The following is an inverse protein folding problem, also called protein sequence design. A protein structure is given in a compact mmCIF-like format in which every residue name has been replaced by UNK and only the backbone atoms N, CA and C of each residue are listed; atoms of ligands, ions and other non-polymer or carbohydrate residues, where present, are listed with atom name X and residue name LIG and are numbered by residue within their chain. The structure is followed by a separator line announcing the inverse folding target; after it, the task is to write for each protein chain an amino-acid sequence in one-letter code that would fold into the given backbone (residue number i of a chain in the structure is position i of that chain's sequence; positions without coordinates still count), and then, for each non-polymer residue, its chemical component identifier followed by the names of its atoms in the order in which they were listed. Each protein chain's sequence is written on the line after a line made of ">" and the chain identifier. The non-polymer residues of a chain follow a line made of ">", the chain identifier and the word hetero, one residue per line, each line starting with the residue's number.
data_IF_220857911127
#
_entry.id   IF_220857911127
#
_cell.length_a   1.000
_cell.length_b   1.000
_cell.length_c   1.000
_cell.angle_alpha   90.00
_cell.angle_beta   90.00
_cell.angle_gamma   90.00
#
_symmetry.space_group_name_H-M   'P 1'
#
loop_
_entity.id
_entity.type
_entity.pdbx_description
1 polymer ?
#
# COMPACT_ATOMS: atom_id res chain seq x y z
N UNK A 1 -22.32 -2.92 -14.51
CA UNK A 1 -22.12 -1.29 -14.57
C UNK A 1 -20.34 -0.96 -14.19
N UNK A 2 -19.71 -0.54 -14.71
CA UNK A 2 -18.37 -0.45 -14.13
C UNK A 2 -18.04 0.64 -14.78
N UNK A 3 -18.18 1.60 -13.60
CA UNK A 3 -18.08 3.39 -13.86
C UNK A 3 -16.86 3.71 -13.28
N UNK A 4 -15.94 4.49 -14.32
CA UNK A 4 -14.60 4.84 -14.04
C UNK A 4 -14.97 6.29 -13.03
N UNK A 5 -14.35 6.74 -12.47
CA UNK A 5 -13.80 7.92 -11.93
C UNK A 5 -12.37 8.17 -11.75
N UNK A 6 -12.46 9.21 -11.91
CA UNK A 6 -10.53 9.94 -11.56
C UNK A 6 -11.23 10.64 -10.37
N UNK A 7 -10.01 10.74 -9.79
CA UNK A 7 -9.81 11.91 -8.43
C UNK A 7 -10.58 11.85 -7.17
N UNK A 8 -10.67 10.83 -6.27
CA UNK A 8 -11.05 10.71 -5.30
C UNK A 8 -9.98 9.50 -4.16
N UNK A 9 -9.39 10.07 -3.19
CA UNK A 9 -8.63 9.30 -2.40
C UNK A 9 -9.66 7.51 -1.87
N UNK A 10 -10.21 7.58 -2.58
CA UNK A 10 -11.14 6.54 -2.45
C UNK A 10 -11.17 5.17 -2.81
N UNK A 11 -9.75 4.90 -3.72
CA UNK A 11 -9.29 3.69 -4.38
C UNK A 11 -8.07 2.89 -3.79
N UNK A 12 -7.80 3.16 -2.44
CA UNK A 12 -6.81 2.67 -1.38
C UNK A 12 -7.63 1.25 -0.99
N UNK A 13 -7.04 -0.01 -1.73
CA UNK A 13 -7.80 -1.06 -1.00
C UNK A 13 -7.34 -1.54 0.70
N UNK A 14 -8.17 -1.45 1.49
CA UNK A 14 -8.02 -1.71 2.94
C UNK A 14 -6.41 -2.49 3.09
N UNK A 15 -6.15 -3.32 2.94
CA UNK A 15 -5.22 -3.87 3.09
C UNK A 15 -3.92 -3.30 3.07
N UNK A 16 -3.68 -2.22 1.72
CA UNK A 16 -2.55 -1.25 1.63
C UNK A 16 -2.64 -0.44 2.59
N UNK A 17 -4.30 0.38 2.81
CA UNK A 17 -4.42 1.50 3.96
C UNK A 17 -3.87 1.25 5.23
N UNK A 18 -4.50 -0.31 5.79
CA UNK A 18 -3.49 -0.72 7.11
C UNK A 18 -2.33 -1.47 6.99
N UNK A 19 -1.70 -1.50 5.41
CA UNK A 19 0.20 -1.82 6.02
C UNK A 19 0.80 -0.67 6.82
N UNK A 20 1.64 -1.38 7.69
CA UNK A 20 2.68 -1.06 8.39
C UNK A 20 4.07 -0.95 7.93
N UNK A 21 4.72 -0.07 8.16
CA UNK A 21 6.55 -0.09 8.23
C UNK A 21 7.18 0.37 9.52
N UNK A 22 7.03 -0.22 10.70
CA UNK A 22 8.04 -0.03 11.94
C UNK A 22 6.06 0.27 12.15
N UNK A 23 5.81 1.50 13.27
CA UNK A 23 4.88 1.95 14.13
C UNK A 23 3.77 2.71 13.57
N UNK A 24 4.43 2.93 11.38
CA UNK A 24 3.76 4.06 10.87
C UNK A 24 2.56 3.11 10.13
N UNK A 25 1.42 3.47 9.93
CA UNK A 25 0.60 2.93 8.92
C UNK A 25 1.20 3.80 7.46
N UNK A 26 1.35 3.82 7.00
CA UNK A 26 2.37 4.57 5.47
C UNK A 26 0.94 5.73 4.98
N UNK A 27 0.37 4.74 4.18
CA UNK A 27 -0.56 5.75 3.51
C UNK A 27 -1.20 6.78 4.69
N UNK A 28 -1.74 6.45 5.24
CA UNK A 28 -2.03 7.85 6.48
C UNK A 28 -1.41 8.52 6.76
N UNK A 29 -0.07 8.17 7.33
CA UNK A 29 0.76 9.20 7.51
C UNK A 29 1.13 9.99 6.44
N UNK A 30 1.52 9.62 5.09
CA UNK A 30 2.04 10.32 4.22
C UNK A 30 0.80 11.48 3.86
N UNK A 31 -0.35 11.41 4.38
CA UNK A 31 -1.58 12.41 4.09
C UNK A 31 -1.41 13.21 5.27
N UNK A 32 -1.44 12.58 6.09
CA UNK A 32 -0.82 13.73 7.79
C UNK A 32 -0.18 14.34 7.69
N UNK A 33 1.02 14.21 7.07
CA UNK A 33 2.21 15.04 7.33
C UNK A 33 2.31 16.05 6.23
N UNK A 34 1.11 16.49 5.35
CA UNK A 34 1.03 16.97 4.21
C UNK A 34 -0.49 17.76 4.41
N UNK A 35 -1.27 17.47 6.04
CA UNK A 35 -2.45 18.57 6.37
C UNK A 35 -2.48 19.80 6.20
N UNK A 36 -2.79 20.52 5.56
CA UNK A 36 -2.86 22.28 5.64
C UNK A 36 -1.96 23.03 4.29
N UNK A 37 -1.79 21.82 3.45
CA UNK A 37 -0.74 22.22 2.27
C UNK A 37 -2.06 21.58 1.23
N UNK A 38 -1.67 22.59 -0.03
CA UNK A 38 -2.47 22.05 -1.29
C UNK A 38 -1.47 21.09 -2.13
N UNK A 39 -2.33 19.98 -2.36
CA UNK A 39 -1.30 18.97 -3.11
C UNK A 39 -1.27 19.06 -4.31
N UNK A 40 -0.05 19.01 -5.63
CA UNK A 40 -0.44 19.12 -6.56
C UNK A 40 -0.20 18.43 -7.60
N UNK A 41 -0.60 17.90 -8.81
CA UNK A 41 -0.14 16.71 -9.56
C UNK A 41 0.37 16.07 -9.05
N UNK A 42 1.79 16.42 -9.08
CA UNK A 42 2.95 15.31 -8.82
C UNK A 42 2.58 15.13 -7.22
N UNK A 43 1.97 15.54 -6.63
CA UNK A 43 1.91 14.97 -5.03
C UNK A 43 1.09 13.86 -5.24
N UNK A 44 0.13 13.92 -5.60
CA UNK A 44 -0.95 13.10 -5.84
C UNK A 44 -0.75 11.91 -7.03
N UNK A 45 0.25 12.32 -8.21
CA UNK A 45 0.91 10.81 -8.45
C UNK A 45 2.26 10.63 -7.82
N UNK A 46 2.86 10.94 -6.82
CA UNK A 46 3.85 10.14 -6.10
C UNK A 46 3.12 9.26 -5.11
N UNK A 47 1.77 10.08 -4.40
CA UNK A 47 0.85 9.10 -3.54
C UNK A 47 0.19 7.91 -4.18
N UNK A 48 0.45 7.89 -5.31
CA UNK A 48 -0.55 6.89 -6.66
C UNK A 48 0.15 5.99 -6.60
N UNK A 49 1.88 5.94 -6.45
CA UNK A 49 3.20 5.26 -6.60
C UNK A 49 3.46 4.57 -5.67
N UNK A 50 3.33 5.19 -4.06
CA UNK A 50 3.69 5.06 -2.89
C UNK A 50 2.62 3.56 -2.87
N UNK A 51 1.39 3.75 -3.02
CA UNK A 51 -0.11 2.60 -2.98
C UNK A 51 0.55 1.75 -3.56
N UNK A 52 0.97 1.76 -4.82
CA UNK A 52 1.10 0.63 -5.61
C UNK A 52 2.15 -0.10 -5.34
N UNK A 53 3.43 0.87 -5.01
CA UNK A 53 4.59 0.04 -4.49
C UNK A 53 4.44 -1.09 -3.06
N UNK A 54 3.63 -0.59 -2.33
CA UNK A 54 2.90 -1.29 -1.19
C UNK A 54 2.28 -2.34 -1.10
N UNK A 55 1.36 -2.42 -2.42
CA UNK A 55 0.34 -3.54 -3.10
C UNK A 55 1.36 -4.50 -3.54
N UNK A 56 2.36 -4.07 -4.35
CA UNK A 56 3.26 -5.20 -5.11
C UNK A 56 4.05 -5.63 -3.94
N UNK A 57 4.75 -4.99 -2.78
CA UNK A 57 5.39 -5.39 -1.84
C UNK A 57 4.39 -6.66 -1.07
N UNK A 58 2.99 -6.39 -0.83
CA UNK A 58 2.10 -7.55 -0.36
C UNK A 58 2.22 -8.87 -1.23
N UNK A 59 2.05 -8.77 -2.14
CA UNK A 59 2.01 -9.74 -3.35
C UNK A 59 3.25 -10.70 -3.00
N UNK A 60 4.46 -9.52 -3.11
CA UNK A 60 5.88 -10.73 -3.08
C UNK A 60 6.00 -11.12 -1.94
N UNK A 61 5.66 -10.47 -0.80
CA UNK A 61 5.44 -11.39 0.24
C UNK A 61 5.11 -12.55 0.72
N UNK A 62 3.25 -12.24 -0.20
CA UNK A 62 2.68 -13.61 0.02
C UNK A 62 3.08 -15.06 -0.59
N UNK A 63 4.06 -14.33 -1.95
CA UNK A 63 4.50 -15.31 -2.86
C UNK A 63 5.98 -16.11 -2.27
N UNK A 64 6.59 -15.32 -1.60
CA UNK A 64 7.79 -15.41 -0.39
C UNK A 64 6.97 -16.96 0.62
N UNK A 65 6.13 -16.59 1.29
CA UNK A 65 5.38 -17.70 2.26
C UNK A 65 5.06 -18.32 1.70
N UNK A 66 4.19 -18.57 0.13
CA UNK A 66 3.94 -19.48 -0.42
C UNK A 66 5.03 -20.62 -0.55
N UNK A 67 6.18 -20.24 -0.69
CA UNK A 67 7.24 -20.71 -1.40
C UNK A 67 7.78 -21.45 -0.46
N UNK A 68 8.34 -21.05 0.67
CA UNK A 68 8.80 -21.43 2.23
C UNK A 68 7.66 -22.16 2.77
N UNK A 69 6.21 -22.20 2.61
CA UNK A 69 5.63 -23.34 3.41
C UNK A 69 5.71 -24.86 1.89
N UNK A 70 5.64 -24.55 0.92
CA UNK A 70 6.44 -25.54 -0.18
C UNK A 70 7.29 -26.36 -0.33
N UNK A 71 8.30 -25.51 0.62
CA UNK A 71 9.72 -26.39 0.96
C UNK A 71 9.93 -26.82 2.42
N UNK A 72 8.57 -26.91 3.03
CA UNK A 72 8.74 -27.44 4.53
C UNK A 72 8.98 -26.50 5.52
N UNK A 73 8.43 -25.25 5.23
CA UNK A 73 7.86 -24.20 6.07
C UNK A 73 9.27 -23.56 6.55
N UNK A 74 9.41 -22.32 7.78
CA UNK A 74 10.37 -21.92 8.20
C UNK A 74 11.38 -22.76 9.26
N UNK A 75 12.51 -23.54 9.39
CA UNK A 75 13.32 -23.98 10.11
C UNK A 75 13.06 -23.65 11.89
N UNK A 76 12.12 -22.69 12.02
CA UNK A 76 11.95 -22.08 13.12
C UNK A 76 10.66 -22.24 13.71
N UNK A 77 9.57 -22.86 13.41
CA UNK A 77 8.07 -23.00 13.90
C UNK A 77 8.03 -24.45 14.02
#
# INVERSE_FOLDING_TARGET
>A
MRSTRFGNFGGVPKAVWDFHVGGYRVCEKWLKDRKGRKLTLDDIEHYQKVVAALAETMAIVAEIDAVISAHGGFPLS
#
